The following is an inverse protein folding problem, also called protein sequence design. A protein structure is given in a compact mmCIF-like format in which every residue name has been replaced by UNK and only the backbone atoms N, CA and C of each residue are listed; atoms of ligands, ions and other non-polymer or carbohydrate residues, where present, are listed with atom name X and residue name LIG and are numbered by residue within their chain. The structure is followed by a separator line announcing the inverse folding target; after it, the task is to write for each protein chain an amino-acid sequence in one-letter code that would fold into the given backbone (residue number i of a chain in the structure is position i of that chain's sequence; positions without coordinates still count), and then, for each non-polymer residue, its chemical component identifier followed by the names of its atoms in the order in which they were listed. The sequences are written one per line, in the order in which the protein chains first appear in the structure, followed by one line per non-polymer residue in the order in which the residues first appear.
data_IF_302782662287
#
_entry.id   IF_302782662287
#
_cell.length_a   1.000
_cell.length_b   1.000
_cell.length_c   1.000
_cell.angle_alpha   90.00
_cell.angle_beta   90.00
_cell.angle_gamma   90.00
#
_symmetry.space_group_name_H-M   'P 1'
#
loop_
_entity.id
_entity.type
_entity.pdbx_description
1 polymer ?
#
# COMPACT_ATOMS: atom_id res chain seq x y z
N UNK A 1 16.97 -2.73 1.34
CA UNK A 1 17.12 -2.00 3.01
C UNK A 1 16.08 -0.96 2.61
N UNK A 2 15.73 -0.33 3.55
CA UNK A 2 15.02 1.14 3.67
C UNK A 2 15.49 2.19 3.02
N UNK A 3 15.54 3.10 2.39
CA UNK A 3 16.20 4.41 2.20
C UNK A 3 16.55 5.28 3.80
N UNK A 4 15.18 5.50 4.16
CA UNK A 4 15.46 5.91 5.74
C UNK A 4 14.99 5.02 6.67
N UNK A 5 16.12 4.88 7.76
CA UNK A 5 15.47 3.87 9.15
C UNK A 5 14.84 4.46 10.04
N UNK A 6 13.98 4.16 10.90
CA UNK A 6 13.39 4.57 11.62
C UNK A 6 13.49 3.52 13.04
N UNK A 7 13.31 4.24 14.39
CA UNK A 7 13.52 3.97 15.26
C UNK A 7 12.19 2.76 15.65
N UNK A 8 13.24 1.30 15.60
CA UNK A 8 11.27 -0.03 15.86
C UNK A 8 11.64 -0.07 17.45
N UNK A 9 12.03 0.91 18.18
CA UNK A 9 11.52 0.81 19.95
C UNK A 9 9.85 0.93 20.35
N UNK A 10 9.22 0.07 20.57
CA UNK A 10 7.63 -0.30 20.60
C UNK A 10 6.75 -0.82 19.68
N UNK A 11 8.00 -1.27 18.53
CA UNK A 11 7.61 -2.61 17.71
C UNK A 11 7.55 -3.89 18.13
N UNK A 12 6.31 -4.60 17.68
CA UNK A 12 6.57 -5.97 18.02
C UNK A 12 6.30 -7.00 16.98
N UNK A 13 7.22 -8.33 16.93
CA UNK A 13 7.01 -8.77 16.32
C UNK A 13 6.26 -9.76 15.55
N UNK A 14 5.81 -9.54 14.07
CA UNK A 14 4.21 -9.98 13.77
C UNK A 14 5.23 -11.67 12.81
N UNK A 15 3.71 -12.66 13.59
CA UNK A 15 3.75 -14.31 12.84
C UNK A 15 2.10 -13.90 12.19
N UNK A 16 2.22 -13.95 11.18
CA UNK A 16 1.04 -14.20 9.99
C UNK A 16 1.16 -15.15 9.50
N UNK A 17 0.27 -15.77 9.01
CA UNK A 17 0.36 -16.88 7.60
C UNK A 17 0.66 -16.68 6.65
N UNK A 18 0.74 -17.48 5.94
CA UNK A 18 1.58 -17.22 4.88
C UNK A 18 0.08 -16.99 3.57
N UNK A 19 -0.30 -15.93 3.82
CA UNK A 19 -1.48 -15.22 3.25
C UNK A 19 -1.35 -13.60 2.52
N UNK A 20 -1.65 -13.34 1.31
CA UNK A 20 -1.86 -11.70 1.21
C UNK A 20 -2.81 -11.19 0.67
N UNK A 21 -2.99 -10.27 1.55
CA UNK A 21 -4.07 -8.98 1.41
C UNK A 21 -4.04 -8.24 0.86
N UNK A 22 -4.96 -8.17 -0.22
CA UNK A 22 -5.11 -7.18 -1.62
C UNK A 22 -5.81 -5.82 -0.85
N UNK A 23 -4.55 -5.09 -1.05
CA UNK A 23 -4.98 -3.44 -0.53
C UNK A 23 -4.93 -2.44 -1.76
N UNK A 24 -6.05 -2.11 -2.21
CA UNK A 24 -6.07 -1.12 -3.10
C UNK A 24 -5.40 0.19 -2.70
N UNK A 25 -4.31 1.02 -4.02
CA UNK A 25 -3.86 2.36 -3.21
C UNK A 25 -4.33 3.20 -4.79
N UNK A 26 -4.36 4.34 -4.40
CA UNK A 26 -4.22 5.23 -5.69
C UNK A 26 -3.13 5.63 -5.68
N UNK A 27 -2.83 5.73 -7.05
CA UNK A 27 -1.34 6.25 -7.87
C UNK A 27 -1.79 7.54 -8.51
N UNK A 28 -0.72 8.55 -8.58
CA UNK A 28 -0.62 9.46 -9.76
C UNK A 28 -1.12 9.30 -11.01
N UNK A 29 -1.72 10.16 -11.88
CA UNK A 29 -1.96 9.88 -13.20
C UNK A 29 -0.51 10.64 -13.83
N UNK A 30 0.24 11.53 -13.46
CA UNK A 30 1.15 12.26 -13.70
C UNK A 30 2.93 11.56 -13.81
N UNK A 31 2.65 10.17 -13.44
CA UNK A 31 4.12 9.46 -13.14
C UNK A 31 3.54 8.17 -13.63
N UNK A 32 4.72 7.38 -14.78
CA UNK A 32 4.46 6.23 -15.16
C UNK A 32 4.71 5.40 -14.46
N UNK A 33 5.35 5.51 -13.68
CA UNK A 33 5.32 4.90 -12.34
C UNK A 33 4.29 4.85 -11.44
N UNK A 34 3.23 3.89 -10.99
CA UNK A 34 1.98 3.78 -10.36
C UNK A 34 2.46 4.16 -8.89
N UNK A 35 3.16 5.22 -8.24
CA UNK A 35 3.52 5.99 -7.31
C UNK A 35 1.89 6.49 -6.51
N UNK A 36 2.58 6.55 -5.46
CA UNK A 36 0.77 7.00 -4.44
C UNK A 36 0.51 8.13 -5.25
N UNK A 37 -0.88 8.82 -4.25
CA UNK A 37 -1.48 10.11 -5.11
C UNK A 37 -0.90 11.03 -4.52
N UNK A 38 0.62 11.51 -4.36
CA UNK A 38 1.34 12.42 -2.94
C UNK A 38 0.72 13.96 -4.21
N UNK A 39 0.24 14.32 -5.11
CA UNK A 39 0.01 15.71 -5.25
C UNK A 39 -1.37 16.39 -5.29
N UNK A 40 -2.20 15.36 -4.96
CA UNK A 40 -3.61 15.43 -5.00
C UNK A 40 -4.68 15.56 -6.00
N UNK A 41 -4.03 14.31 -7.27
CA UNK A 41 -4.68 14.74 -8.21
C UNK A 41 -6.28 13.74 -8.42
N UNK A 42 -6.27 13.06 -7.66
CA UNK A 42 -7.72 12.63 -7.37
C UNK A 42 -8.80 13.18 -6.68
N UNK A 43 -8.29 14.16 -6.04
CA UNK A 43 -8.97 15.21 -5.07
C UNK A 43 -9.56 14.12 -4.08
N UNK A 44 -8.35 13.32 -3.38
CA UNK A 44 -8.96 12.50 -2.28
C UNK A 44 -7.94 12.97 -0.80
N UNK A 45 -7.05 14.06 -0.94
CA UNK A 45 -5.85 14.10 -0.02
C UNK A 45 -4.74 13.97 -0.54
N UNK A 46 -3.64 14.40 0.04
CA UNK A 46 -2.30 14.08 -0.59
C UNK A 46 -1.99 13.05 0.64
N UNK A 47 -1.86 11.64 -0.71
CA UNK A 47 -1.80 10.44 0.07
C UNK A 47 -0.10 9.41 0.45
N UNK A 48 0.05 9.61 1.42
CA UNK A 48 1.69 9.27 2.46
C UNK A 48 1.93 8.09 2.57
N UNK A 49 1.26 7.03 1.83
CA UNK A 49 1.24 5.91 2.06
C UNK A 49 0.81 4.77 1.02
N UNK A 50 1.65 4.16 0.33
CA UNK A 50 2.60 3.17 1.24
C UNK A 50 3.80 4.58 1.77
N UNK A 51 4.41 4.42 2.52
CA UNK A 51 5.48 4.86 3.10
C UNK A 51 6.97 3.82 2.64
N UNK A 52 7.47 4.17 0.98
CA UNK A 52 8.53 3.43 0.71
C UNK A 52 9.80 3.64 1.12
N UNK A 53 9.88 4.81 1.25
CA UNK A 53 11.18 5.22 2.43
C UNK A 53 11.37 4.58 3.90
N UNK A 54 10.53 4.37 4.66
CA UNK A 54 10.70 3.89 5.62
C UNK A 54 9.95 2.40 5.43
N UNK A 55 9.73 2.15 4.86
CA UNK A 55 8.99 0.43 4.52
C UNK A 55 8.22 0.27 5.63
N UNK A 56 6.97 1.51 5.90
CA UNK A 56 5.61 1.09 6.67
C UNK A 56 4.57 0.90 6.06
N UNK A 57 3.58 0.77 6.54
CA UNK A 57 2.21 1.33 5.98
C UNK A 57 1.04 1.65 7.11
N UNK A 58 0.73 2.87 7.21
CA UNK A 58 0.01 3.18 8.30
C UNK A 58 0.60 3.75 9.63
N UNK A 59 1.76 4.48 8.92
CA UNK A 59 2.72 5.08 10.26
C UNK A 59 2.70 6.50 10.18
N UNK A 60 2.41 7.10 8.89
CA UNK A 60 2.06 8.79 8.50
C UNK A 60 0.48 8.73 8.75
N UNK A 61 0.04 8.30 8.33
CA UNK A 61 -1.75 8.56 8.09
C UNK A 61 -2.60 7.50 8.43
N UNK A 62 -3.87 8.19 9.64
CA UNK A 62 -5.05 6.88 9.28
C UNK A 62 -6.02 6.77 7.99
N UNK A 63 -5.46 7.04 7.22
CA UNK A 63 -6.73 6.91 6.43
C UNK A 63 -7.33 5.70 5.63
N UNK A 64 -6.46 4.43 6.11
CA UNK A 64 -6.54 2.83 5.76
C UNK A 64 -6.87 2.20 6.89
N UNK A 65 -6.95 2.97 7.87
CA UNK A 65 -7.16 1.89 9.42
C UNK A 65 -7.82 0.59 9.12
N UNK A 66 -8.80 1.19 8.89
CA UNK A 66 -9.73 -0.13 8.43
C UNK A 66 -9.52 -1.05 7.83
N UNK A 67 -8.56 -1.30 6.84
CA UNK A 67 -8.15 -2.23 5.81
C UNK A 67 -6.78 -2.78 6.96
N UNK A 68 -5.85 -1.99 7.75
CA UNK A 68 -4.87 -2.41 8.06
C UNK A 68 -4.99 -3.22 9.82
N UNK A 69 -6.10 -3.07 9.89
CA UNK A 69 -6.49 -3.75 11.27
C UNK A 69 -7.32 -4.76 10.89
N UNK A 70 -7.88 -4.97 9.59
CA UNK A 70 -8.25 -6.76 9.12
C UNK A 70 -7.20 -6.97 8.44
N UNK A 71 -5.86 -6.85 7.55
CA UNK A 71 -5.01 -7.55 7.40
C UNK A 71 -4.31 -8.06 8.71
N UNK A 72 -4.19 -7.43 9.91
CA UNK A 72 -3.46 -7.65 11.32
C UNK A 72 -4.65 -9.21 12.06
N UNK A 73 -5.69 -8.94 12.07
CA UNK A 73 -6.63 -9.63 12.46
C UNK A 73 -6.88 -11.01 11.66
N UNK A 74 -6.68 -10.34 10.01
CA UNK A 74 -7.11 -12.22 9.14
C UNK A 74 -5.64 -12.78 9.10
N UNK A 75 -4.39 -12.11 9.87
CA UNK A 75 -2.94 -12.55 10.06
C UNK A 75 -2.31 -12.75 8.96
N UNK A 76 -2.53 -11.80 8.44
CA UNK A 76 -2.17 -12.10 6.45
C UNK A 76 -0.72 -11.70 6.64
N UNK A 77 0.20 -11.98 6.21
CA UNK A 77 1.69 -12.08 6.39
C UNK A 77 2.38 -10.82 5.70
N UNK A 78 1.57 -10.83 3.69
CA UNK A 78 1.63 -10.34 2.91
C UNK A 78 0.62 -8.87 2.74
N UNK A 79 1.00 -7.89 2.54
CA UNK A 79 -0.01 -6.54 1.70
C UNK A 79 0.38 -6.69 0.41
N UNK A 80 -0.26 -6.98 -0.77
CA UNK A 80 -0.03 -6.90 -1.78
C UNK A 80 -0.96 -5.61 -2.45
N UNK A 81 -0.37 -4.37 -2.62
CA UNK A 81 -0.64 -3.48 -3.49
C UNK A 81 -1.04 -3.36 -4.79
N UNK A 82 -2.55 -3.01 -4.97
CA UNK A 82 -3.62 -3.52 -5.76
C UNK A 82 -3.75 -1.97 -6.55
N UNK A 83 -3.31 -1.39 -7.69
CA UNK A 83 -3.93 -0.34 -8.30
C UNK A 83 -4.69 -0.75 -9.33
N UNK A 84 -5.45 0.22 -10.40
CA UNK A 84 -6.06 0.21 -11.31
C UNK A 84 -5.43 1.65 -12.36
N UNK A 85 -4.76 1.04 -12.96
CA UNK A 85 -3.75 2.15 -13.73
C UNK A 85 -4.67 3.42 -14.48
N UNK A 86 -4.83 4.09 -14.36
CA UNK A 86 -5.48 5.28 -14.36
C UNK A 86 -4.38 6.73 -15.58
N UNK A 87 -2.84 5.86 -15.75
CA UNK A 87 -2.07 7.06 -16.08
C UNK A 87 -2.22 7.42 -17.58
N UNK A 88 -1.86 8.47 -17.95
CA UNK A 88 -2.21 8.31 -19.54
C UNK A 88 -0.62 7.53 -20.78
N UNK A 89 -0.16 7.60 -20.15
CA UNK A 89 1.48 7.69 -20.91
C UNK A 89 1.19 5.60 -21.67
N UNK A 90 0.15 4.63 -21.22
CA UNK A 90 0.12 3.62 -21.55
C UNK A 90 -1.48 3.59 -21.55
N UNK A 91 -1.64 2.63 -22.82
CA UNK A 91 -2.74 2.67 -23.40
C UNK A 91 -3.49 0.98 -23.34
N UNK A 92 -2.23 0.44 -23.11
CA UNK A 92 -2.92 -0.94 -22.83
C UNK A 92 -2.43 -1.18 -21.48
N UNK A 93 -2.16 -1.08 -20.68
CA UNK A 93 -1.80 -0.88 -19.00
C UNK A 93 -3.44 -0.34 -18.43
N UNK A 94 -3.92 1.20 -19.32
CA UNK A 94 -4.99 1.34 -18.84
C UNK A 94 -5.99 0.50 -18.49
N UNK A 95 -6.60 0.95 -17.41
CA UNK A 95 -7.94 0.10 -16.40
C UNK A 95 -7.92 -0.92 -16.21
N UNK A 96 -6.75 -1.49 -16.53
CA UNK A 96 -6.43 -2.66 -15.90
C UNK A 96 -6.34 -2.91 -14.73
N UNK A 97 -6.78 -3.68 -13.79
CA UNK A 97 -6.46 -4.15 -12.13
C UNK A 97 -4.93 -4.62 -12.01
N UNK A 98 -3.98 -3.94 -11.60
CA UNK A 98 -2.38 -4.31 -11.52
C UNK A 98 -2.05 -4.89 -9.88
N UNK A 99 -1.21 -5.60 -9.55
CA UNK A 99 -0.63 -6.36 -8.32
C UNK A 99 0.78 -4.88 -8.21
N UNK A 100 0.92 -4.16 -7.89
CA UNK A 100 2.12 -3.60 -8.67
C UNK A 100 3.69 -3.94 -7.67
N UNK A 101 3.31 -4.25 -6.57
CA UNK A 101 3.98 -4.42 -5.41
C UNK A 101 3.53 -5.15 -3.99
N UNK A 102 4.61 -5.59 -3.31
CA UNK A 102 4.18 -6.42 -1.95
C UNK A 102 4.98 -5.38 -0.48
N UNK A 103 4.57 -5.95 0.16
CA UNK A 103 4.75 -5.74 1.84
C UNK A 103 4.95 -7.36 2.57
N UNK A 104 5.53 -7.66 2.87
CA UNK A 104 5.96 -8.71 3.84
C UNK A 104 5.40 -7.61 5.57
N UNK A 105 4.96 -8.60 6.17
CA UNK A 105 4.80 -7.66 7.24
C UNK A 105 5.39 -8.48 8.24
N UNK A 106 6.86 -7.86 8.88
CA UNK A 106 7.94 -8.03 9.88
C UNK A 106 7.48 -7.97 11.37
N UNK A 107 7.16 -6.82 11.57
CA UNK A 107 6.35 -6.09 12.48
C UNK A 107 5.10 -4.93 12.53
N UNK A 108 4.66 -4.79 13.99
CA UNK A 108 3.67 -4.16 13.99
C UNK A 108 3.66 -3.22 15.29
N UNK A 109 3.23 -2.17 15.51
CA UNK A 109 2.89 -1.07 16.10
C UNK A 109 1.27 -0.50 16.05
N UNK A 110 0.69 -0.58 17.42
CA UNK A 110 0.01 0.52 17.85
C UNK A 110 0.06 1.48 18.04
N UNK A 111 -0.25 2.82 16.74
CA UNK A 111 0.15 4.33 16.51
C UNK A 111 -0.95 5.27 16.67
N UNK A 112 -2.36 4.31 17.39
CA UNK A 112 -3.51 5.09 17.91
C UNK A 112 -3.19 6.24 18.87
N UNK A 113 -2.35 6.36 19.46
CA UNK A 113 -2.17 7.09 20.85
C UNK A 113 -1.67 8.58 19.69
N UNK A 114 -0.44 8.04 18.63
CA UNK A 114 -0.02 9.31 18.03
C UNK A 114 -0.85 9.72 17.08
N UNK A 115 -1.49 9.42 16.43
CA UNK A 115 -2.45 9.76 15.51
C UNK A 115 -3.74 10.82 16.49
N UNK A 116 -4.23 10.24 17.43
CA UNK A 116 -4.96 11.04 18.51
C UNK A 116 -4.00 12.39 18.73
N UNK A 117 -2.95 12.76 19.51
CA UNK A 117 -2.05 13.40 20.00
C UNK A 117 -2.08 14.24 18.76
N UNK A 118 -1.60 13.94 17.32
CA UNK A 118 -1.32 14.80 15.80
C UNK A 118 -3.15 15.69 15.68
N UNK A 119 -4.04 14.54 16.16
CA UNK A 119 -5.47 15.32 15.65
C UNK A 119 -5.22 16.70 16.78
N UNK A 120 -5.45 16.10 18.14
CA UNK A 120 -4.86 17.11 19.08
C UNK A 120 -4.42 18.67 19.37
N UNK A 121 -3.35 18.12 18.28
CA UNK A 121 -2.66 19.59 18.32
C UNK A 121 -2.79 20.10 17.05
N UNK A 122 -3.82 19.84 16.11
CA UNK A 122 -4.30 20.47 15.23
C UNK A 122 -5.95 20.69 15.03
N UNK A 123 -6.74 20.91 15.86
CA UNK A 123 -8.45 21.03 16.01
C UNK A 123 -9.31 21.01 14.62
N UNK A 124 -8.38 21.99 14.28
CA UNK A 124 -9.37 22.23 12.59
C UNK A 124 -9.22 21.24 11.72
N UNK A 125 -8.01 20.38 11.84
CA UNK A 125 -8.33 19.07 10.99
C UNK A 125 -9.63 17.97 11.14
N UNK A 126 -9.81 17.45 10.46
CA UNK A 126 -11.02 16.34 10.09
C UNK A 126 -11.13 15.40 11.50
N UNK A 127 -11.60 14.87 12.40
CA UNK A 127 -11.22 13.68 13.11
C UNK A 127 -11.04 12.71 12.99
N UNK A 128 -9.61 11.88 12.74
CA UNK A 128 -9.35 10.67 12.32
C UNK A 128 -10.17 9.76 12.48
N UNK A 129 -10.22 8.86 12.00
CA UNK A 129 -11.08 7.59 11.46
C UNK A 129 -10.75 6.57 13.00
N UNK A 130 -9.22 6.50 13.22
CA UNK A 130 -9.20 5.69 14.21
C UNK A 130 -9.48 6.03 15.83
N UNK A 131 -9.98 7.34 16.19
CA UNK A 131 -10.51 7.90 17.35
C UNK A 131 -11.62 6.68 17.23
N UNK A 132 -12.37 6.53 16.58
CA UNK A 132 -13.54 5.24 16.83
C UNK A 132 -12.66 3.82 16.72
N UNK A 133 -11.90 3.44 17.01
CA UNK A 133 -11.45 2.39 16.82
C UNK A 133 -10.32 1.69 17.85
N UNK A 134 -10.48 0.37 18.15
CA UNK A 134 -9.71 0.37 19.56
C UNK A 134 -8.41 0.22 19.22
N UNK A 135 -7.98 -0.07 18.16
CA UNK A 135 -6.58 -0.06 17.71
C UNK A 135 -6.24 0.58 16.11
N UNK A 136 -4.92 1.07 16.49
CA UNK A 136 -4.53 1.27 14.83
C UNK A 136 -3.34 0.99 14.64
N UNK A 137 -3.48 0.07 13.73
CA UNK A 137 -1.88 -0.52 13.70
C UNK A 137 -1.38 -0.34 12.46
N UNK A 138 0.15 0.48 12.74
CA UNK A 138 1.27 0.40 11.65
C UNK A 138 2.17 -0.88 11.79
N UNK A 139 2.18 -1.01 10.17
CA UNK A 139 2.87 -2.48 9.91
C UNK A 139 4.54 -1.78 9.08
N UNK A 140 5.19 -2.74 9.28
CA UNK A 140 7.04 -2.37 8.97
C UNK A 140 7.30 -3.67 8.85
N UNK A 141 8.14 -3.60 7.42
CA UNK A 141 8.84 -4.73 6.62
C UNK A 141 9.14 -4.69 5.40
N UNK A 142 9.93 -5.60 4.48
CA UNK A 142 10.43 -5.33 3.09
C UNK A 142 9.34 -5.48 2.44
N UNK A 143 9.78 -3.99 1.53
CA UNK A 143 8.89 -3.52 0.55
C UNK A 143 9.17 -3.99 -0.95
N UNK A 144 8.64 -4.55 -1.81
CA UNK A 144 9.25 -4.44 -2.90
C UNK A 144 8.39 -4.18 -4.57
N UNK A 145 8.64 -3.68 -5.47
CA UNK A 145 7.42 -2.72 -6.53
C UNK A 145 8.39 -2.76 -7.55
N UNK A 146 7.32 -2.90 -8.62
CA UNK A 146 7.96 -3.19 -10.15
C UNK A 146 7.47 -2.49 -11.13
N UNK A 147 7.89 -2.00 -12.42
CA UNK A 147 7.60 -1.27 -13.06
C UNK A 147 6.18 -1.50 -13.29
N UNK A 148 5.09 -0.54 -14.37
CA UNK A 148 3.93 -0.99 -14.30
C UNK A 148 3.73 -2.07 -15.16
N UNK A 149 4.85 -2.60 -16.27
CA UNK A 149 4.84 -3.57 -17.42
C UNK A 149 5.05 -4.39 -16.55
N UNK A 150 5.81 -4.72 -15.62
CA UNK A 150 5.97 -6.07 -15.17
C UNK A 150 4.79 -6.19 -13.55
N UNK A 151 4.05 -5.21 -13.43
CA UNK A 151 2.80 -5.62 -12.60
C UNK A 151 2.32 -6.89 -12.72
N UNK A 152 1.81 -7.48 -11.62
CA UNK A 152 1.09 -8.89 -11.86
C UNK A 152 -0.39 -8.50 -12.14
N UNK A 153 -1.00 -8.76 -13.46
CA UNK A 153 -2.40 -8.14 -13.77
C UNK A 153 -3.14 -9.45 -13.39
N UNK A 154 -4.10 -8.31 -12.74
CA UNK A 154 -5.60 -9.40 -11.99
C UNK A 154 -6.61 -9.10 -12.90
N UNK A 155 -7.05 -10.65 -13.10
CA UNK A 155 -8.78 -10.35 -14.15
C UNK A 155 -9.72 -11.43 -14.05
N UNK A 156 -11.08 -11.39 -14.22
CA UNK A 156 -11.67 -12.00 -13.37
C UNK A 156 -11.84 -13.39 -14.21
N UNK A 157 -11.14 -13.69 -15.04
CA UNK A 157 -10.86 -15.03 -15.24
C UNK A 157 -9.54 -15.71 -14.32
N UNK A 158 -8.67 -14.81 -13.66
CA UNK A 158 -7.80 -15.54 -13.16
C UNK A 158 -8.07 -15.60 -11.41
N UNK A 159 -9.30 -14.30 -10.89
CA UNK A 159 -10.19 -14.77 -9.80
C UNK A 159 -11.42 -15.81 -9.79
N UNK A 160 -12.19 -15.91 -11.35
CA UNK A 160 -12.57 -17.37 -10.96
C UNK A 160 -12.03 -18.89 -11.23
N UNK A 161 -11.31 -18.53 -11.85
CA UNK A 161 -10.25 -19.93 -11.84
C UNK A 161 -9.69 -20.07 -10.58
N UNK A 162 -9.16 -19.45 -9.51
CA UNK A 162 -8.94 -19.24 -8.61
C UNK A 162 -9.70 -19.14 -7.29
N UNK A 163 -11.07 -19.20 -7.43
CA UNK A 163 -12.19 -19.62 -6.45
C UNK A 163 -12.10 -18.32 -6.20
N UNK A 164 -12.29 -17.33 -6.49
CA UNK A 164 -12.42 -15.94 -5.77
C UNK A 164 -13.43 -15.85 -6.05
N UNK A 165 -14.42 -14.62 -5.27
CA UNK A 165 -15.50 -13.66 -5.40
C UNK A 165 -15.56 -12.51 -6.08
N UNK A 166 -15.88 -11.88 -6.99
CA UNK A 166 -15.97 -10.42 -7.10
C UNK A 166 -15.31 -10.20 -8.51
N UNK A 167 -14.90 -8.88 -8.93
CA UNK A 167 -14.68 -8.66 -10.31
C UNK A 167 -12.82 -7.51 -9.82
N UNK A 168 -12.53 -7.74 -10.92
CA UNK A 168 -10.88 -6.95 -11.16
C UNK A 168 -11.30 -5.28 -10.84
N UNK A 169 -11.80 -4.82 -9.78
CA UNK A 169 -12.08 -3.51 -10.21
C UNK A 169 -11.73 -2.54 -8.63
N UNK A 170 -11.53 -1.34 -8.17
CA UNK A 170 -11.38 -0.94 -7.04
C UNK A 170 -11.79 -1.78 -6.02
N UNK A 171 -12.70 -2.22 -5.80
CA UNK A 171 -13.68 -2.53 -4.68
C UNK A 171 -13.40 -4.22 -4.39
N UNK A 172 -12.49 -4.99 -5.14
CA UNK A 172 -11.99 -6.10 -4.82
C UNK A 172 -11.70 -6.12 -3.72
N UNK A 173 -11.82 -6.90 -2.87
CA UNK A 173 -11.27 -7.14 -1.38
C UNK A 173 -10.49 -8.44 -1.08
N UNK A 174 -9.78 -9.05 -1.50
CA UNK A 174 -9.40 -10.57 -1.73
C UNK A 174 -8.21 -10.73 -0.65
N UNK A 175 -8.05 -12.05 0.12
CA UNK A 175 -6.92 -12.40 0.63
C UNK A 175 -6.51 -13.43 -0.05
N UNK A 176 -5.43 -13.60 -0.96
CA UNK A 176 -4.81 -14.68 -1.62
C UNK A 176 -4.25 -15.72 -0.68
N UNK A 177 -4.63 -16.69 -0.57
CA UNK A 177 -4.22 -18.27 -0.61
C UNK A 177 -2.65 -18.21 -0.30
N UNK A 178 -2.26 -19.36 0.22
CA UNK A 178 -0.29 -19.40 0.01
C UNK A 178 -0.35 -19.81 -0.97
N UNK A 179 -0.82 -20.56 -1.85
CA UNK A 179 -0.76 -20.90 -3.72
C UNK A 179 -0.38 -19.81 -4.40
N UNK A 180 -2.02 -19.22 -4.67
CA UNK A 180 -1.81 -18.23 -5.04
C UNK A 180 -0.70 -16.80 -5.05
N UNK A 181 -0.55 -16.48 -3.45
CA UNK A 181 0.36 -15.89 -2.98
C UNK A 181 1.45 -16.38 -3.97
N UNK A 182 1.99 -17.29 -3.56
CA UNK A 182 3.59 -17.48 -4.21
C UNK A 182 3.27 -17.53 -5.91
N UNK A 183 2.47 -17.63 -6.62
CA UNK A 183 2.57 -17.03 -7.51
C UNK A 183 2.65 -15.96 -8.49
N UNK A 184 2.12 -14.58 -6.90
CA UNK A 184 2.20 -13.44 -7.87
C UNK A 184 3.50 -13.06 -6.69
N UNK A 185 4.15 -13.58 -5.57
CA UNK A 185 5.35 -13.56 -5.41
C UNK A 185 6.42 -13.58 -6.52
N UNK A 186 6.43 -14.73 -6.34
CA UNK A 186 7.19 -15.46 -7.99
C UNK A 186 7.21 -14.38 -9.25
N UNK A 187 6.59 -14.06 -9.52
CA UNK A 187 6.08 -13.42 -10.89
C UNK A 187 6.52 -12.05 -10.26
N UNK A 188 6.35 -11.63 -9.19
CA UNK A 188 6.88 -9.94 -8.95
C UNK A 188 8.64 -9.48 -8.47
N UNK A 189 9.13 -11.46 -7.95
CA UNK A 189 10.42 -11.14 -7.20
C UNK A 189 11.18 -11.71 -8.81
N UNK A 190 10.75 -12.22 -9.84
CA UNK A 190 11.22 -12.37 -11.21
C UNK A 190 11.40 -11.37 -12.04
N UNK A 191 11.04 -9.97 -11.59
CA UNK A 191 11.43 -8.51 -11.91
C UNK A 191 12.17 -7.98 -11.13
N UNK A 192 12.63 -6.35 -11.80
CA UNK A 192 13.15 -5.78 -11.49
C UNK A 192 12.76 -4.90 -10.42
N UNK A 193 13.37 -5.17 -9.22
CA UNK A 193 12.58 -4.18 -7.95
C UNK A 193 13.36 -2.32 -8.45
N UNK A 194 11.82 -2.27 -8.43
CA UNK A 194 12.13 -0.41 -8.83
C UNK A 194 11.86 0.52 -7.41
N UNK A 195 11.77 -0.12 -6.31
CA UNK A 195 11.51 0.98 -4.86
C UNK A 195 12.06 1.95 -4.84
N UNK A 196 13.58 2.16 -5.33
CA UNK A 196 14.37 3.58 -5.66
C UNK A 196 14.02 4.34 -6.60
N UNK A 197 13.13 4.19 -7.26
CA UNK A 197 12.34 4.53 -8.60
C UNK A 197 11.80 5.25 -7.78
N UNK A 198 10.81 4.41 -7.26
CA UNK A 198 9.74 4.70 -6.41
C UNK A 198 9.71 5.58 -5.30
N UNK A 199 10.36 5.96 -4.15
CA UNK A 199 11.31 6.60 -3.69
C UNK A 199 11.67 7.85 -4.37
N UNK A 200 12.49 8.14 -5.45
CA UNK A 200 12.68 9.33 -5.88
C UNK A 200 11.53 10.00 -6.83
N UNK A 201 10.86 9.36 -7.27
CA UNK A 201 9.73 9.73 -7.75
C UNK A 201 8.86 10.49 -7.03
N UNK A 202 8.39 9.90 -5.56
CA UNK A 202 7.90 10.49 -4.62
C UNK A 202 8.84 11.41 -3.97
N UNK A 203 9.97 11.69 -3.56
CA UNK A 203 10.88 12.90 -3.65
C UNK A 203 10.75 13.89 -3.93
N UNK A 204 10.61 13.86 -5.46
CA UNK A 204 10.41 14.94 -6.76
C UNK A 204 8.82 15.42 -6.41
N UNK A 205 7.84 14.67 -6.18
CA UNK A 205 6.69 15.11 -5.50
C UNK A 205 6.70 16.32 -4.41
N UNK A 206 7.40 16.01 -3.35
CA UNK A 206 7.43 16.54 -2.32
C UNK A 206 7.83 17.57 -2.53
N UNK A 207 8.99 17.83 -3.19
CA UNK A 207 9.93 18.94 -4.05
C UNK A 207 9.14 20.19 -4.43
N UNK A 208 8.04 19.63 -5.67
CA UNK A 208 7.46 20.25 -5.85
C UNK A 208 6.24 21.11 -5.18
N UNK A 209 5.87 20.09 -4.57
CA UNK A 209 4.79 20.73 -3.49
C UNK A 209 5.30 21.75 -2.34
N UNK A 210 6.54 21.32 -2.04
CA UNK A 210 7.36 22.83 -1.18
C UNK A 210 7.73 24.14 -2.08
N UNK A 211 7.20 23.89 -3.32
CA UNK A 211 7.86 25.44 -3.99
C UNK A 211 6.60 26.72 -4.36
N UNK A 212 5.20 25.37 -4.01
CA UNK A 212 3.90 26.05 -4.07
C UNK A 212 3.61 26.50 -2.26
#
# INVERSE_FOLDING_TARGET
MPKTQINLEGWQDYRGNMAGSLLYVETSHQSEMPVRDQLNENEKGFLYEPNYETSTYGLMSCYNVKAINTIVKSKSRYILFGTRYEGLSDSEMRNKYLIMGYMRIDKIKDVRTRHVQRYMANPEMEEPECMQMEHNWAVYGPMRFVSLDDSFVVTDEILKEWGYKGHASRQLKTVFSKEHLEKILAHLDSKQDMIDEYIATVDEYKEALAEE
#
